data_IF_634891779614
#
_entry.id   IF_634891779614
#
_cell.length_a   1.000
_cell.length_b   1.000
_cell.length_c   1.000
_cell.angle_alpha   90.00
_cell.angle_beta   90.00
_cell.angle_gamma   90.00
#
_symmetry.space_group_name_H-M   'P 1'
#
loop_
_entity.id
_entity.type
_entity.pdbx_description
1 polymer ?
#
# COMPACT_ATOMS: atom_id res chain seq x y z
N UNK A 1 10.37 -12.02 10.37
CA UNK A 1 10.55 -13.07 8.97
C UNK A 1 11.16 -12.26 7.94
N UNK A 2 11.84 -13.18 7.00
CA UNK A 2 12.37 -12.38 6.01
C UNK A 2 11.28 -12.16 4.60
N UNK A 3 11.29 -10.94 3.69
CA UNK A 3 11.41 -10.56 2.62
C UNK A 3 11.94 -10.04 1.54
N UNK A 4 11.37 -10.16 0.56
CA UNK A 4 12.11 -9.62 -0.73
C UNK A 4 11.51 -8.78 -1.82
N UNK A 5 11.74 -7.87 -1.91
CA UNK A 5 11.47 -6.98 -3.65
C UNK A 5 12.40 -7.70 -4.81
N UNK A 6 11.71 -8.51 -5.71
CA UNK A 6 12.81 -8.38 -7.08
C UNK A 6 12.16 -7.94 -8.61
N UNK A 7 12.74 -7.42 -9.42
CA UNK A 7 12.65 -7.07 -10.50
C UNK A 7 11.98 -8.15 -11.01
N UNK A 8 10.37 -7.78 -11.76
CA UNK A 8 10.15 -8.96 -12.49
C UNK A 8 10.48 -8.57 -13.68
N UNK A 9 11.42 -9.61 -13.61
CA UNK A 9 12.46 -9.07 -15.36
C UNK A 9 13.19 -10.63 -15.50
N UNK A 10 12.20 -11.49 -16.47
CA UNK A 10 13.33 -13.01 -16.58
C UNK A 10 14.51 -12.28 -17.58
N UNK A 11 14.47 -11.85 -18.06
CA UNK A 11 15.97 -11.86 -19.04
C UNK A 11 17.07 -11.11 -17.92
N UNK A 12 16.75 -10.32 -17.09
CA UNK A 12 17.77 -10.01 -15.61
C UNK A 12 17.79 -11.22 -14.53
N UNK A 13 17.04 -12.40 -14.75
CA UNK A 13 16.59 -13.43 -13.61
C UNK A 13 16.40 -12.79 -12.53
N UNK A 14 15.12 -12.02 -12.69
CA UNK A 14 14.82 -11.68 -11.42
C UNK A 14 15.61 -10.69 -10.19
N UNK A 15 15.93 -9.87 -10.85
CA UNK A 15 17.48 -9.13 -9.84
C UNK A 15 16.53 -8.83 -8.50
N UNK A 16 17.25 -9.10 -7.04
CA UNK A 16 17.20 -8.33 -6.21
C UNK A 16 16.58 -7.21 -5.98
N UNK A 17 15.96 -6.02 -5.66
CA UNK A 17 15.77 -4.42 -5.32
C UNK A 17 16.16 -4.54 -4.11
N UNK A 18 15.67 -4.90 -2.60
CA UNK A 18 15.40 -4.50 -1.91
C UNK A 18 15.05 -6.47 -0.82
N UNK A 19 16.36 -6.18 0.64
CA UNK A 19 15.84 -7.17 1.22
C UNK A 19 15.95 -6.96 2.45
N UNK A 20 14.47 -7.56 3.49
CA UNK A 20 14.04 -7.01 4.43
C UNK A 20 14.95 -8.65 5.52
N UNK A 21 15.22 -8.34 6.37
CA UNK A 21 15.62 -9.67 7.00
C UNK A 21 15.18 -10.18 8.39
N UNK A 22 14.58 -8.69 9.21
CA UNK A 22 13.55 -9.14 10.32
C UNK A 22 12.73 -8.24 10.43
N UNK A 23 11.35 -8.36 9.77
CA UNK A 23 10.38 -7.55 9.65
C UNK A 23 8.87 -8.64 10.83
N UNK A 24 8.37 -7.34 10.81
CA UNK A 24 7.22 -8.06 11.81
C UNK A 24 6.25 -9.39 10.78
N UNK A 25 5.64 -9.89 11.54
CA UNK A 25 4.72 -11.29 10.14
C UNK A 25 3.67 -10.01 9.42
N UNK A 26 2.76 -9.51 10.27
CA UNK A 26 2.05 -8.33 9.93
C UNK A 26 2.34 -7.65 8.84
N UNK A 27 3.51 -6.78 9.22
CA UNK A 27 4.48 -6.28 8.19
C UNK A 27 4.96 -6.64 6.59
N UNK A 28 4.66 -8.14 6.74
CA UNK A 28 4.88 -8.85 5.44
C UNK A 28 3.70 -8.69 4.66
N UNK A 29 2.78 -9.35 5.18
CA UNK A 29 1.27 -9.69 5.09
C UNK A 29 0.42 -8.38 4.56
N UNK A 30 0.76 -7.52 4.88
CA UNK A 30 0.21 -6.00 4.44
C UNK A 30 0.78 -5.74 3.33
N UNK A 31 2.59 -5.81 3.40
CA UNK A 31 3.25 -5.46 2.04
C UNK A 31 3.01 -6.52 0.99
N UNK A 32 2.65 -8.17 0.91
CA UNK A 32 1.81 -8.86 0.26
C UNK A 32 0.25 -8.62 0.13
N UNK A 33 -0.32 -7.90 0.36
CA UNK A 33 -1.46 -7.84 0.30
C UNK A 33 -1.93 -5.95 -0.75
N UNK A 34 -0.42 -5.04 -0.74
CA UNK A 34 -0.34 -3.51 -1.21
C UNK A 34 -0.41 -4.09 -2.79
N UNK A 35 -0.77 -2.98 -3.88
CA UNK A 35 -0.23 -3.46 -5.31
C UNK A 35 0.50 -2.52 -5.93
N UNK A 36 0.81 -1.50 -4.68
CA UNK A 36 1.91 -0.78 -5.17
C UNK A 36 2.88 -0.56 -4.24
N UNK A 37 4.40 -0.26 -4.68
CA UNK A 37 5.13 0.01 -3.52
C UNK A 37 6.17 1.12 -3.84
N UNK A 38 5.98 2.14 -3.01
CA UNK A 38 7.10 3.33 -3.06
C UNK A 38 8.23 3.55 -2.32
N UNK A 39 9.35 3.66 -2.68
CA UNK A 39 10.69 3.89 -2.51
C UNK A 39 11.48 4.39 -3.47
N UNK A 40 12.30 5.78 -2.62
CA UNK A 40 13.05 6.54 -3.45
C UNK A 40 12.76 7.25 -4.23
N UNK A 41 11.41 7.44 -4.31
CA UNK A 41 10.46 7.95 -5.33
C UNK A 41 10.07 7.64 -6.61
N UNK A 42 10.49 6.16 -6.23
CA UNK A 42 9.45 5.42 -7.51
C UNK A 42 8.73 4.40 -7.11
N UNK A 43 7.75 4.21 -7.82
CA UNK A 43 6.51 3.40 -7.80
C UNK A 43 7.03 2.33 -8.60
N UNK A 44 6.37 1.32 -7.65
CA UNK A 44 6.20 0.09 -8.25
C UNK A 44 5.14 -1.13 -8.70
N UNK A 45 4.47 -1.38 -9.31
CA UNK A 45 3.40 -2.60 -9.29
C UNK A 45 3.73 -4.15 -8.61
N UNK A 46 3.37 -4.14 -7.66
CA UNK A 46 3.11 -5.59 -7.43
C UNK A 46 2.74 -6.90 -8.40
N UNK A 47 3.46 -7.30 -9.23
CA UNK A 47 2.81 -8.22 -10.39
C UNK A 47 2.88 -9.72 -9.64
N UNK A 48 3.42 -10.51 -8.63
CA UNK A 48 3.31 -11.56 -8.20
C UNK A 48 4.12 -11.76 -6.83
N UNK A 49 3.35 -12.64 -5.75
CA UNK A 49 3.49 -13.02 -4.06
C UNK A 49 4.10 -14.60 -4.35
N UNK A 50 5.09 -14.31 -3.96
CA UNK A 50 5.47 -16.07 -3.53
C UNK A 50 6.42 -16.35 -2.37
N UNK A 51 6.29 -17.51 -1.66
CA UNK A 51 6.86 -18.18 -0.85
C UNK A 51 8.09 -18.96 -1.25
N UNK A 52 9.14 -18.81 -0.90
CA UNK A 52 10.40 -19.32 -0.94
C UNK A 52 10.77 -20.57 0.18
N UNK A 53 10.96 -21.93 -0.55
CA UNK A 53 10.94 -22.66 0.36
C UNK A 53 11.65 -22.68 2.28
N UNK A 54 12.40 -21.69 1.95
CA UNK A 54 13.16 -20.93 3.18
C UNK A 54 12.09 -20.00 4.23
N UNK A 55 10.78 -19.86 4.04
CA UNK A 55 9.84 -19.05 4.67
C UNK A 55 10.56 -17.46 4.74
N UNK A 56 10.90 -17.00 3.23
CA UNK A 56 11.16 -16.03 2.76
C UNK A 56 10.15 -15.97 1.57
N UNK A 57 9.15 -14.65 2.02
CA UNK A 57 8.65 -13.58 1.32
C UNK A 57 9.14 -13.16 0.20
N UNK A 58 8.56 -13.14 -1.27
CA UNK A 58 9.03 -12.69 -2.47
C UNK A 58 7.86 -11.48 -3.17
N UNK A 59 7.95 -10.51 -3.74
CA UNK A 59 7.43 -9.88 -4.26
C UNK A 59 7.90 -9.38 -5.36
N UNK A 60 7.67 -9.71 -6.36
CA UNK A 60 7.66 -9.36 -8.15
C UNK A 60 7.30 -8.02 -8.02
N UNK A 61 7.99 -6.99 -8.74
CA UNK A 61 7.25 -5.68 -9.40
C UNK A 61 8.32 -5.73 -10.38
N UNK A 62 7.03 -4.50 -10.97
CA UNK A 62 7.47 -3.62 -12.34
C UNK A 62 7.53 -2.17 -11.85
N UNK A 63 8.60 -1.22 -12.81
CA UNK A 63 8.62 -0.14 -11.88
C UNK A 63 7.15 0.57 -13.25
N UNK A 64 7.13 1.53 -11.99
CA UNK A 64 5.08 2.43 -13.03
C UNK A 64 6.19 3.69 -13.28
N UNK A 65 5.74 4.38 -14.56
CA UNK A 65 5.77 5.25 -15.11
C UNK A 65 4.64 6.83 -14.68
N UNK A 66 3.81 6.75 -12.81
CA UNK A 66 3.05 7.28 -12.90
C UNK A 66 3.87 8.81 -12.43
N UNK A 67 3.22 10.30 -12.97
CA UNK A 67 3.68 11.45 -12.18
C UNK A 67 2.95 11.00 -10.63
N UNK A 68 3.89 10.84 -9.89
CA UNK A 68 3.77 10.87 -8.47
C UNK A 68 3.32 12.63 -8.07
N UNK A 69 2.13 12.37 -7.48
CA UNK A 69 2.03 13.78 -6.80
C UNK A 69 2.96 13.80 -5.58
N UNK A 70 3.51 15.23 -5.53
CA UNK A 70 4.56 15.06 -4.01
C UNK A 70 3.74 15.38 -3.25
N UNK A 71 3.57 14.34 -2.57
CA UNK A 71 3.34 14.35 -0.82
C UNK A 71 4.11 14.48 0.34
N UNK A 72 4.11 15.86 0.71
CA UNK A 72 5.57 15.80 1.55
C UNK A 72 5.16 15.58 3.14
N UNK A 73 3.69 14.78 3.23
CA UNK A 73 3.38 14.56 4.83
C UNK A 73 4.50 13.21 5.01
N UNK A 74 4.69 13.07 6.20
CA UNK A 74 5.43 11.95 6.61
C UNK A 74 5.31 11.54 7.74
N UNK A 75 4.99 10.06 8.25
CA UNK A 75 4.55 10.07 9.42
C UNK A 75 5.80 9.49 10.62
N UNK A 76 5.95 9.77 11.92
CA UNK A 76 7.33 9.51 12.61
C UNK A 76 7.37 7.72 12.63
N UNK A 77 6.68 7.09 12.45
CA UNK A 77 6.38 5.63 12.88
C UNK A 77 5.59 5.06 12.15
N UNK A 78 4.06 4.82 11.91
CA UNK A 78 3.84 4.17 10.45
C UNK A 78 2.50 4.58 10.65
N UNK A 79 1.84 5.38 9.57
CA UNK A 79 1.01 5.95 8.87
C UNK A 79 -0.20 5.31 8.06
N UNK A 80 -1.33 5.85 8.21
CA UNK A 80 -2.65 5.12 7.01
C UNK A 80 -3.27 6.32 6.52
N UNK A 81 -2.90 6.71 5.34
CA UNK A 81 -4.32 7.50 4.50
C UNK A 81 -4.70 6.81 4.01
N UNK A 82 -6.62 7.23 3.95
CA UNK A 82 -7.82 7.33 2.77
C UNK A 82 -7.79 8.24 1.70
N UNK A 83 -7.52 7.76 0.40
CA UNK A 83 -7.00 9.00 -0.20
C UNK A 83 -8.34 8.92 -1.34
N UNK A 84 -9.18 9.79 -2.20
CA UNK A 84 -10.04 10.00 -3.05
C UNK A 84 -9.30 10.11 -4.20
N UNK A 85 -9.58 9.34 -5.21
CA UNK A 85 -8.92 9.31 -6.86
C UNK A 85 -9.53 10.21 -7.64
N UNK A 86 -9.00 11.97 -8.13
CA UNK A 86 -9.42 12.77 -8.98
C UNK A 86 -9.15 12.73 -9.94
N UNK A 87 -9.57 13.20 -11.07
CA UNK A 87 -8.77 13.78 -12.06
C UNK A 87 -7.68 14.31 -12.37
N UNK A 88 -7.30 14.82 -11.27
CA UNK A 88 -5.69 15.76 -11.28
C UNK A 88 -4.97 15.62 -9.64
N UNK A 89 -5.21 14.31 -9.32
CA UNK A 89 -4.69 13.64 -8.20
C UNK A 89 -5.45 12.98 -7.61
N UNK A 90 -5.06 13.23 -5.84
CA UNK A 90 -5.42 12.11 -4.49
C UNK A 90 -6.12 13.50 -3.94
N UNK A 91 -7.03 13.33 -2.80
CA UNK A 91 -7.65 14.24 -2.16
C UNK A 91 -7.71 13.09 -0.72
N UNK A 92 -6.65 13.70 0.09
CA UNK A 92 -6.76 13.02 1.28
C UNK A 92 -8.09 13.33 1.94
N UNK A 93 -8.67 11.95 2.45
CA UNK A 93 -10.22 11.91 3.23
C UNK A 93 -10.04 11.93 4.73
N UNK A 94 -8.79 10.95 5.29
CA UNK A 94 -8.36 10.86 6.70
C UNK A 94 -7.09 10.27 6.64
N UNK A 95 -6.79 10.44 7.85
CA UNK A 95 -4.97 10.03 8.13
C UNK A 95 -5.27 9.85 9.35
N UNK A 96 -4.95 9.18 9.74
CA UNK A 96 -4.03 8.39 11.41
C UNK A 96 -2.87 7.93 11.56
N UNK A 97 -2.15 8.02 12.82
CA UNK A 97 -0.65 7.30 13.28
C UNK A 97 -1.40 5.88 13.58
N UNK A 98 -0.66 4.97 13.61
CA UNK A 98 -1.13 3.67 13.84
C UNK A 98 0.24 3.11 14.74
N UNK A 99 -0.23 2.61 15.86
CA UNK A 99 0.90 1.93 16.50
C UNK A 99 1.23 0.37 16.38
N UNK A 100 0.89 0.24 15.37
CA UNK A 100 1.39 -1.18 14.46
C UNK A 100 0.92 -1.47 13.00
N UNK A 101 1.39 -2.33 12.44
CA UNK A 101 0.83 -2.59 11.24
C UNK A 101 -0.42 -3.55 11.03
N UNK A 102 -1.10 -4.49 12.33
CA UNK A 102 -1.68 -4.88 12.46
C UNK A 102 -3.49 -4.19 12.66
N UNK A 103 -2.81 -3.00 12.61
CA UNK A 103 -4.12 -2.23 12.91
C UNK A 103 -4.73 -1.76 11.14
N UNK A 104 -3.61 -2.09 10.30
CA UNK A 104 -3.90 -1.97 9.09
C UNK A 104 -4.89 -3.10 7.78
N UNK A 105 -4.11 -4.17 8.62
CA UNK A 105 -4.64 -5.47 7.89
C UNK A 105 -6.05 -5.81 7.00
N UNK A 106 -7.04 -5.12 8.70
CA UNK A 106 -8.23 -5.79 8.32
C UNK A 106 -8.75 -5.26 6.89
N UNK A 107 -8.35 -2.86 7.24
CA UNK A 107 -8.72 -1.83 6.39
C UNK A 107 -8.51 -2.36 4.91
N UNK A 108 -6.80 -2.59 4.84
CA UNK A 108 -6.27 -3.46 3.26
C UNK A 108 -7.29 -4.47 2.77
N UNK A 109 -7.54 -5.28 3.37
CA UNK A 109 -8.59 -6.54 2.91
C UNK A 109 -10.05 -6.28 2.71
N UNK A 110 -10.62 -4.91 3.10
CA UNK A 110 -11.62 -4.62 2.82
C UNK A 110 -12.40 -3.87 1.26
N UNK A 111 -13.10 -4.41 0.99
CA UNK A 111 -13.20 -3.96 -0.43
C UNK A 111 -13.98 -2.33 -0.33
N UNK A 112 -14.54 -2.34 0.69
CA UNK A 112 -15.53 -0.93 0.71
C UNK A 112 -15.54 -0.64 2.41
N UNK A 113 -14.88 0.61 2.63
CA UNK A 113 -15.04 1.48 3.74
C UNK A 113 -16.09 2.41 4.05
N UNK A 114 -17.03 2.22 5.49
CA UNK A 114 -17.66 3.30 5.21
C UNK A 114 -17.54 4.50 6.50
N UNK A 115 -17.74 6.28 6.03
CA UNK A 115 -17.16 6.91 6.26
C UNK A 115 -18.69 7.54 6.49
N UNK A 116 -18.48 8.05 8.43
CA UNK A 116 -19.32 8.42 9.16
C UNK A 116 -19.26 10.11 8.97
N UNK A 117 -20.01 10.65 7.80
CA UNK A 117 -20.12 12.32 7.73
C UNK A 117 -21.82 12.63 8.02
N UNK A 118 -21.71 13.88 8.56
CA UNK A 118 -22.93 14.33 8.46
C UNK A 118 -24.00 13.67 8.90
N UNK A 119 -23.98 12.20 9.63
CA UNK A 119 -25.31 11.61 10.51
C UNK A 119 -25.45 10.61 9.22
N UNK A 120 -24.28 10.34 8.06
CA UNK A 120 -24.78 9.26 7.53
C UNK A 120 -23.27 8.57 6.86
N UNK A 121 -23.70 7.47 6.88
CA UNK A 121 -22.19 6.25 6.41
C UNK A 121 -22.49 6.58 4.91
N UNK A 122 -21.22 7.06 4.33
CA UNK A 122 -20.86 7.04 3.09
C UNK A 122 -20.34 5.95 2.48
N UNK A 123 -20.45 4.77 1.61
CA UNK A 123 -19.55 3.98 1.01
C UNK A 123 -18.28 4.38 0.04
N UNK A 124 -17.34 3.91 0.61
CA UNK A 124 -16.00 4.35 -0.04
C UNK A 124 -16.05 2.91 -0.68
N UNK A 125 -15.38 3.02 -2.08
CA UNK A 125 -14.67 1.37 -3.07
C UNK A 125 -13.35 1.55 -3.28
N UNK A 126 -12.86 0.35 -2.65
CA UNK A 126 -11.48 0.12 -3.32
C UNK A 126 -11.39 0.09 -4.51
N UNK A 127 -10.21 0.88 -4.76
CA UNK A 127 -9.56 1.11 -6.55
C UNK A 127 -7.97 0.35 -5.87
N UNK A 128 -7.25 0.70 -4.89
CA UNK A 128 -5.92 0.35 -4.86
C UNK A 128 -5.07 0.45 -3.52
N UNK A 129 -4.30 -0.35 -3.18
CA UNK A 129 -3.27 -0.29 -1.53
C UNK A 129 -2.11 -0.23 -2.34
N UNK A 130 -1.78 0.85 -1.33
CA UNK A 130 0.06 1.05 -1.81
C UNK A 130 0.69 1.17 0.13
N UNK A 131 1.66 0.95 -0.19
CA UNK A 131 2.48 0.89 0.55
C UNK A 131 3.87 1.91 0.41
N UNK A 132 3.70 3.00 0.84
CA UNK A 132 4.91 4.35 0.70
C UNK A 132 6.13 4.18 1.87
N UNK A 133 7.09 3.44 1.76
CA UNK A 133 8.04 3.80 2.54
C UNK A 133 8.66 5.27 2.61
N UNK A 134 8.60 5.62 1.92
CA UNK A 134 9.21 7.05 1.68
C UNK A 134 8.40 7.82 2.78
N UNK A 135 7.58 8.14 3.30
CA UNK A 135 6.61 8.88 4.10
C UNK A 135 6.08 7.91 5.16
N UNK A 136 6.15 6.77 5.22
CA UNK A 136 6.50 5.86 6.33
C UNK A 136 4.83 5.35 6.54
N UNK A 137 4.05 4.95 5.36
CA UNK A 137 2.59 5.11 5.04
C UNK A 137 1.79 4.01 4.11
N UNK A 138 0.82 3.76 4.84
CA UNK A 138 -0.17 2.79 3.49
C UNK A 138 -1.12 3.54 3.48
N UNK A 139 -1.30 2.99 1.84
CA UNK A 139 -2.61 4.31 1.35
C UNK A 139 -3.78 3.39 1.25
N UNK A 140 -4.78 3.53 1.20
CA UNK A 140 -6.11 3.22 0.53
C UNK A 140 -6.64 3.85 -0.34
N UNK A 141 -6.77 3.67 -2.21
CA UNK A 141 -7.24 4.70 -3.07
C UNK A 141 -8.18 4.26 -3.51
N UNK A 142 -9.32 4.64 -3.31
CA UNK A 142 -10.84 4.36 -4.22
C UNK A 142 -11.66 5.47 -4.38
N UNK A 143 -12.81 5.28 -4.07
CA UNK A 143 -13.93 6.18 -4.41
C UNK A 143 -15.33 6.27 -3.93
N UNK A 144 -15.80 7.27 -3.78
CA UNK A 144 -17.33 6.93 -3.04
C UNK A 144 -18.13 6.59 -4.23
N UNK A 145 -18.93 5.73 -3.88
CA UNK A 145 -19.95 5.18 -4.61
C UNK A 145 -21.05 5.91 -4.46
N UNK A 146 -21.77 7.19 -3.97
CA UNK A 146 -22.68 7.43 -3.79
C UNK A 146 -23.84 6.75 -2.97
N UNK A 147 -23.50 5.70 -2.66
CA UNK A 147 -24.52 4.94 -1.84
C UNK A 147 -24.36 5.22 -0.54
N UNK A 148 -25.23 5.41 0.34
CA UNK A 148 -25.89 5.83 1.93
C UNK A 148 -25.60 4.26 3.00
N UNK A 149 -25.51 3.93 3.87
CA UNK A 149 -25.39 3.25 4.93
C UNK A 149 -25.97 3.98 6.10
#
# INVERSE_FOLDING_TARGET
MRLEYRLDDQDLNYPALWSYQDIPEAEAVARMTCDFFVKDGQTYAVTATAMDPDGMAVLYVKKENYLNEEIERRYSHIGFELRELCPSGTKLIESKELWGHEEVMTILHSDFIYIHKDGRYLEFSLDSREIDEDRKCYVYYGNFTGKNR
#
